data_IF_544170417865
#
_entry.id   IF_544170417865
#
_cell.length_a   1.000
_cell.length_b   1.000
_cell.length_c   1.000
_cell.angle_alpha   90.00
_cell.angle_beta   90.00
_cell.angle_gamma   90.00
#
_symmetry.space_group_name_H-M   'P 1'
#
loop_
_entity.id
_entity.type
_entity.pdbx_description
1 polymer ?
#
# COMPACT_ATOMS: atom_id res chain seq x y z
N UNK A 1 -10.75 -7.65 18.95
CA UNK A 1 -11.37 -7.06 17.77
C UNK A 1 -12.23 -7.13 16.74
N UNK A 2 -12.75 -6.73 16.20
CA UNK A 2 -12.72 -7.37 14.31
C UNK A 2 -12.33 -6.04 14.17
N UNK A 3 -11.44 -5.89 12.73
CA UNK A 3 -10.87 -5.19 12.20
C UNK A 3 -10.77 -5.65 10.39
N UNK A 4 -11.34 -4.32 9.97
CA UNK A 4 -11.19 -4.75 8.62
C UNK A 4 -9.99 -3.66 7.84
N UNK A 5 -9.58 -4.48 6.69
CA UNK A 5 -8.46 -3.74 5.89
C UNK A 5 -8.60 -3.02 4.67
N UNK A 6 -8.72 -2.12 4.42
CA UNK A 6 -8.97 -1.48 2.82
C UNK A 6 -7.54 -1.55 1.68
N UNK A 7 -7.56 -2.19 0.90
CA UNK A 7 -6.52 -2.16 0.03
C UNK A 7 -7.07 -1.31 -1.02
N UNK A 8 -6.02 -0.12 -2.00
CA UNK A 8 -6.38 0.37 -3.20
C UNK A 8 -6.06 -0.37 -4.24
N UNK A 9 -5.26 -1.20 -4.02
CA UNK A 9 -4.03 -1.99 -5.11
C UNK A 9 -4.38 -3.30 -5.13
N UNK A 10 -4.78 -3.62 -6.62
CA UNK A 10 -4.83 -5.04 -6.62
C UNK A 10 -3.51 -5.93 -6.03
N UNK A 11 -4.13 -7.16 -5.69
CA UNK A 11 -3.13 -8.35 -4.84
C UNK A 11 -3.22 -9.15 -6.64
N UNK A 12 -3.23 -9.14 -7.37
CA UNK A 12 -2.95 -9.57 -8.59
C UNK A 12 -1.79 -9.38 -8.89
N UNK A 13 -1.23 -8.31 -8.57
CA UNK A 13 0.31 -8.12 -8.66
C UNK A 13 1.16 -7.78 -7.64
N UNK A 14 2.54 -8.25 -7.41
CA UNK A 14 2.97 -8.01 -5.81
C UNK A 14 3.26 -6.64 -6.42
N UNK A 15 3.04 -5.85 -4.54
CA UNK A 15 3.42 -4.38 -4.16
C UNK A 15 3.86 -4.25 -2.75
N UNK A 16 4.27 -3.79 -2.43
CA UNK A 16 5.14 -3.30 -1.04
C UNK A 16 3.32 -2.83 -0.09
N UNK A 17 2.79 -2.30 -0.60
CA UNK A 17 1.12 -1.92 -0.09
C UNK A 17 0.40 -3.06 0.19
N UNK A 18 0.44 -3.88 -0.53
CA UNK A 18 -0.57 -5.14 -0.64
C UNK A 18 0.15 -6.18 0.48
N UNK A 19 1.69 -6.54 0.57
CA UNK A 19 2.19 -7.20 0.98
C UNK A 19 2.53 -6.92 2.64
N UNK A 20 2.49 -5.36 3.32
CA UNK A 20 2.76 -5.24 4.47
C UNK A 20 1.35 -5.03 4.59
N UNK A 21 0.04 -4.80 4.10
CA UNK A 21 -1.55 -5.39 4.38
C UNK A 21 -1.71 -6.59 5.04
N UNK A 22 -1.06 -7.95 4.22
CA UNK A 22 -0.95 -9.23 4.49
C UNK A 22 -0.15 -9.02 5.70
N UNK A 23 1.19 -8.84 5.77
CA UNK A 23 1.59 -9.34 6.79
C UNK A 23 1.28 -8.77 8.51
N UNK A 24 0.71 -7.78 8.07
CA UNK A 24 -0.50 -6.38 9.38
C UNK A 24 -0.86 -7.15 10.00
N UNK A 25 -2.05 -7.72 8.70
CA UNK A 25 -3.17 -8.74 9.09
C UNK A 25 -3.13 -9.94 9.65
N UNK A 26 -1.84 -10.81 8.95
CA UNK A 26 -1.72 -11.75 9.57
C UNK A 26 -0.88 -12.07 11.21
N UNK A 27 0.09 -11.17 11.62
CA UNK A 27 0.15 -10.53 12.68
C UNK A 27 -1.00 -10.49 13.93
N UNK A 28 -2.02 -9.89 13.05
CA UNK A 28 -2.93 -9.67 14.07
C UNK A 28 -3.90 -10.68 14.44
N UNK A 29 -4.19 -11.46 13.28
CA UNK A 29 -5.02 -12.70 13.78
C UNK A 29 -4.21 -13.68 14.74
N UNK A 30 -2.79 -13.86 14.62
CA UNK A 30 -1.84 -14.05 15.38
C UNK A 30 -2.31 -13.61 17.00
N UNK A 31 -1.98 -12.27 16.96
CA UNK A 31 -3.05 -12.21 18.31
C UNK A 31 -4.03 -12.06 18.81
N UNK A 32 -4.50 -12.99 18.21
CA UNK A 32 -5.72 -12.98 18.32
C UNK A 32 -7.30 -12.28 18.19
N UNK A 33 -7.00 -11.48 17.01
CA UNK A 33 -7.98 -10.67 16.64
C UNK A 33 -8.84 -11.04 15.64
N UNK A 34 -10.07 -10.87 15.01
CA UNK A 34 -10.63 -11.23 13.79
C UNK A 34 -9.87 -9.93 12.73
N UNK A 35 -9.72 -10.78 11.29
CA UNK A 35 -9.31 -9.45 10.66
C UNK A 35 -9.98 -10.13 9.49
N UNK A 36 -10.08 -9.00 8.19
CA UNK A 36 -10.97 -9.30 6.90
C UNK A 36 -9.82 -8.32 6.11
N UNK A 37 -9.33 -8.36 4.66
CA UNK A 37 -9.12 -7.37 3.89
C UNK A 37 -9.92 -7.34 2.87
N UNK A 38 -10.88 -6.30 2.57
CA UNK A 38 -11.02 -5.94 1.28
C UNK A 38 -10.00 -5.02 0.14
N UNK A 39 -9.74 -5.50 -1.10
CA UNK A 39 -8.95 -5.03 -2.14
C UNK A 39 -9.29 -5.72 -3.12
N UNK A 40 -8.89 -4.96 -4.65
CA UNK A 40 -8.96 -5.48 -5.86
C UNK A 40 -8.35 -6.88 -6.00
N UNK A 41 -8.80 -7.96 -6.67
CA UNK A 41 -8.38 -9.06 -6.86
C UNK A 41 -9.20 -10.03 -7.82
N UNK A 42 -8.60 -10.50 -8.45
CA UNK A 42 -8.91 -11.53 -9.32
C UNK A 42 -10.11 -12.71 -8.82
N UNK A 43 -11.20 -13.50 -9.01
CA UNK A 43 -11.46 -14.41 -8.40
C UNK A 43 -10.13 -15.79 -8.79
N UNK A 44 -9.13 -15.85 -9.49
CA UNK A 44 -8.38 -16.99 -9.28
C UNK A 44 -7.31 -16.73 -8.58
N UNK A 45 -7.34 -15.40 -8.17
CA UNK A 45 -5.75 -14.76 -7.46
C UNK A 45 -5.64 -15.60 -6.23
N UNK A 46 -4.93 -16.73 -5.78
CA UNK A 46 -4.53 -17.09 -5.14
C UNK A 46 -3.76 -16.68 -3.78
N UNK A 47 -4.98 -16.06 -2.43
CA UNK A 47 -4.49 -15.27 -1.52
C UNK A 47 -5.47 -16.20 0.14
N UNK A 48 -5.04 -15.54 1.34
CA UNK A 48 -5.32 -16.03 2.26
C UNK A 48 -6.75 -16.07 2.05
N UNK A 49 -7.49 -16.44 3.66
CA UNK A 49 -9.22 -16.80 3.38
C UNK A 49 -9.37 -15.28 3.70
N UNK A 50 -8.37 -14.81 4.73
CA UNK A 50 -9.06 -13.68 5.62
C UNK A 50 -8.87 -12.41 4.51
N UNK A 51 -8.95 -12.52 2.95
CA UNK A 51 -8.57 -11.36 1.80
C UNK A 51 -10.22 -11.97 1.50
N UNK A 52 -11.05 -10.69 1.25
CA UNK A 52 -12.23 -10.41 0.50
C UNK A 52 -11.47 -9.82 -1.19
N UNK A 53 -11.88 -10.71 -2.07
CA UNK A 53 -11.30 -10.23 -3.65
C UNK A 53 -12.62 -9.84 -3.91
N UNK A 54 -12.11 -8.03 -4.62
CA UNK A 54 -12.95 -7.08 -4.69
C UNK A 54 -13.48 -7.01 -6.41
N UNK A 55 -12.78 -7.96 -7.03
CA UNK A 55 -12.63 -7.64 -8.30
C UNK A 55 -11.74 -7.35 -8.97
N UNK A 56 -11.96 -7.16 -9.96
CA UNK A 56 -10.87 -6.88 -11.06
C UNK A 56 -10.50 -5.52 -11.26
N UNK A 57 -8.73 -5.00 -12.14
CA UNK A 57 -8.65 -3.96 -11.71
C UNK A 57 -7.89 -3.60 -13.24
N UNK A 58 -7.47 -2.31 -13.59
CA UNK A 58 -7.26 -1.38 -14.29
C UNK A 58 -6.59 -0.97 -14.31
N UNK A 59 -4.94 -0.47 -15.35
CA UNK A 59 -3.66 0.25 -14.93
C UNK A 59 -4.16 1.43 -14.45
N UNK A 60 -3.50 1.91 -14.04
CA UNK A 60 -3.55 3.85 -13.75
C UNK A 60 -1.84 4.16 -13.76
N UNK A 61 -1.53 4.73 -14.64
CA UNK A 61 -0.18 5.32 -14.49
C UNK A 61 0.07 6.42 -13.66
N UNK A 62 0.46 6.82 -12.63
CA UNK A 62 0.76 7.46 -11.42
C UNK A 62 2.17 7.59 -10.98
N UNK A 63 2.63 8.82 -11.22
CA UNK A 63 3.99 9.46 -10.41
C UNK A 63 4.99 8.04 -10.92
N UNK A 64 5.26 7.96 -12.38
CA UNK A 64 6.08 7.28 -13.19
C UNK A 64 6.09 5.70 -12.38
N UNK A 65 5.10 5.07 -12.38
CA UNK A 65 4.61 3.76 -11.73
C UNK A 65 3.41 3.10 -12.09
N UNK A 66 2.85 2.27 -12.14
CA UNK A 66 1.47 1.79 -12.68
C UNK A 66 0.84 1.20 -11.69
N UNK A 67 -0.08 1.83 -11.06
CA UNK A 67 -0.68 1.52 -9.62
C UNK A 67 -2.52 0.93 -10.68
N UNK A 68 -2.84 -0.57 -10.18
CA UNK A 68 -3.96 -1.42 -10.44
C UNK A 68 -4.99 -1.10 -9.76
N UNK A 69 -6.28 -0.31 -10.00
CA UNK A 69 -7.51 0.35 -9.40
C UNK A 69 -8.67 -0.34 -9.85
N UNK A 70 -9.56 -0.20 -8.82
CA UNK A 70 -10.73 -1.00 -9.72
C UNK A 70 -11.90 0.65 -8.96
N UNK A 71 -12.54 0.62 -10.38
CA UNK A 71 -13.54 1.74 -10.35
C UNK A 71 -14.88 1.38 -10.88
N UNK A 72 -15.50 2.34 -10.16
CA UNK A 72 -16.89 2.03 -10.86
C UNK A 72 -18.12 1.77 -9.99
N UNK A 73 -19.18 2.13 -10.19
CA UNK A 73 -19.86 1.39 -9.01
C UNK A 73 -20.44 -0.33 -8.33
N UNK A 74 -19.43 -0.89 -8.83
CA UNK A 74 -19.29 -2.38 -8.02
C UNK A 74 -18.55 -2.17 -6.85
N UNK A 75 -17.63 -1.25 -6.88
CA UNK A 75 -16.25 -0.82 -6.10
C UNK A 75 -17.17 -0.43 -4.70
N UNK A 76 -18.34 0.41 -5.10
CA UNK A 76 -19.20 1.14 -3.59
C UNK A 76 -19.69 0.02 -3.43
N UNK A 77 -20.87 -0.60 -4.09
CA UNK A 77 -21.32 -2.07 -3.85
C UNK A 77 -20.85 -2.82 -2.93
N UNK A 78 -19.48 -3.13 -3.16
CA UNK A 78 -18.88 -4.49 -2.25
C UNK A 78 -18.31 -4.04 -1.43
N UNK A 79 -17.94 -2.32 -1.21
CA UNK A 79 -16.97 -1.71 -0.19
C UNK A 79 -18.57 -1.75 1.02
N UNK A 80 -19.77 -1.08 0.56
CA UNK A 80 -20.85 -1.17 1.32
C UNK A 80 -21.85 -2.46 2.09
N UNK A 81 -21.28 -3.73 1.33
CA UNK A 81 -21.11 -5.06 1.77
C UNK A 81 -20.35 -5.63 2.87
N UNK A 82 -19.07 -5.28 2.53
CA UNK A 82 -17.78 -5.75 3.65
C UNK A 82 -17.99 -5.03 4.46
N UNK A 83 -18.34 -3.88 4.71
CA UNK A 83 -17.95 -2.99 6.01
C UNK A 83 -19.43 -3.22 7.11
N UNK A 84 -20.95 -3.86 6.08
CA UNK A 84 -22.17 -4.37 7.12
C UNK A 84 -21.84 -5.39 7.27
N UNK A 85 -21.33 -6.28 6.56
CA UNK A 85 -21.31 -7.70 6.72
C UNK A 85 -20.08 -8.03 7.92
N UNK A 86 -18.75 -7.30 7.74
CA UNK A 86 -18.13 -7.08 8.57
C UNK A 86 -18.32 -6.63 10.30
N UNK A 87 -19.04 -5.92 10.75
CA UNK A 87 -19.32 -5.14 11.34
C UNK A 87 -18.38 -5.13 12.33
N UNK A 88 -17.56 -4.26 11.26
CA UNK A 88 -15.88 -4.12 11.80
C UNK A 88 -15.94 -3.33 13.65
N UNK A 89 -14.83 -3.33 14.58
CA UNK A 89 -14.58 -2.37 15.64
C UNK A 89 -13.47 -1.21 14.54
N UNK A 90 -12.67 -1.86 13.98
CA UNK A 90 -12.16 -0.54 13.28
C UNK A 90 -12.10 -0.63 12.24
N UNK A 91 -11.94 -0.01 11.46
CA UNK A 91 -11.67 -0.03 9.70
C UNK A 91 -10.25 0.31 9.81
N UNK A 92 -9.53 0.05 9.38
CA UNK A 92 -8.42 0.85 8.87
C UNK A 92 -7.67 0.69 7.40
N UNK A 93 -7.99 2.04 6.84
CA UNK A 93 -7.86 2.15 5.43
C UNK A 93 -6.60 2.94 5.02
N UNK A 94 -5.85 1.90 3.60
CA UNK A 94 -4.33 2.48 3.52
C UNK A 94 -4.61 3.22 1.88
N UNK A 95 -3.86 4.60 2.36
CA UNK A 95 -4.27 5.10 1.12
C UNK A 95 -5.89 5.86 0.73
N UNK A 96 -6.12 6.74 1.45
CA UNK A 96 -7.61 7.23 2.03
C UNK A 96 -7.75 7.69 0.89
N UNK A 97 -7.24 8.48 0.53
CA UNK A 97 -7.00 9.40 -0.99
C UNK A 97 -6.96 8.36 -2.06
N UNK A 98 -6.97 7.57 -2.64
CA UNK A 98 -6.80 6.75 -3.68
C UNK A 98 -8.16 6.49 -4.17
N UNK A 99 -8.49 6.81 -5.61
CA UNK A 99 -9.75 6.18 -5.85
C UNK A 99 -10.20 5.22 -6.59
N UNK A 100 -9.97 4.28 -5.21
CA UNK A 100 -10.44 2.94 -5.50
C UNK A 100 -11.67 2.70 -4.08
N UNK A 101 -11.67 1.32 -3.76
CA UNK A 101 -12.35 0.69 -2.68
C UNK A 101 -11.62 1.82 -1.29
N UNK A 102 -10.45 1.72 -1.07
CA UNK A 102 -9.90 3.13 -0.38
C UNK A 102 -11.30 4.32 -0.25
N UNK A 103 -11.35 5.20 -1.16
CA UNK A 103 -11.92 5.79 -0.93
C UNK A 103 -13.72 5.78 -0.72
N UNK A 104 -13.73 4.97 -1.21
CA UNK A 104 -15.14 4.28 -1.04
C UNK A 104 -15.51 3.69 0.30
N UNK A 105 -14.41 3.06 0.87
CA UNK A 105 -14.59 3.25 2.00
C UNK A 105 -14.48 4.11 3.08
N UNK A 106 -13.38 5.14 2.67
CA UNK A 106 -13.52 6.09 3.69
C UNK A 106 -14.90 6.95 3.43
N UNK A 107 -15.52 7.37 2.70
CA UNK A 107 -16.58 7.79 1.85
C UNK A 107 -17.67 7.26 2.62
N UNK A 108 -18.02 5.74 2.93
CA UNK A 108 -19.20 4.82 3.63
C UNK A 108 -19.52 4.90 4.86
N UNK A 109 -18.10 4.75 5.59
CA UNK A 109 -17.70 4.15 6.71
C UNK A 109 -18.40 5.17 7.68
N UNK A 110 -18.88 4.63 8.86
CA UNK A 110 -19.45 5.71 10.16
C UNK A 110 -19.02 5.18 11.31
N UNK A 111 -17.72 4.25 11.47
CA UNK A 111 -17.09 3.69 12.72
C UNK A 111 -16.01 4.44 12.53
N UNK A 112 -15.25 3.98 14.06
CA UNK A 112 -13.89 4.53 13.84
C UNK A 112 -12.93 3.99 12.69
N UNK A 113 -12.05 4.77 11.94
CA UNK A 113 -11.25 4.91 10.99
C UNK A 113 -9.84 5.39 11.32
N UNK A 114 -8.86 4.12 11.19
CA UNK A 114 -7.60 4.32 10.92
C UNK A 114 -6.67 4.37 9.41
N UNK A 115 -5.65 5.46 9.15
CA UNK A 115 -5.70 6.01 7.59
C UNK A 115 -4.39 5.33 8.03
N UNK A 116 -3.43 4.56 6.96
CA UNK A 116 -1.95 4.55 6.44
C UNK A 116 -1.81 5.07 5.32
N UNK A 117 -0.79 6.47 5.28
CA UNK A 117 -0.24 7.02 4.32
C UNK A 117 1.17 6.10 3.36
N UNK A 118 1.39 5.56 2.62
CA UNK A 118 2.40 4.77 2.17
C UNK A 118 3.39 6.06 1.19
N UNK A 119 2.85 6.78 0.47
CA UNK A 119 3.05 6.77 -0.66
C UNK A 119 3.18 8.64 -0.58
N UNK A 120 4.29 9.57 -0.99
CA UNK A 120 4.45 10.94 -1.32
C UNK A 120 4.43 11.05 -2.66
N UNK A 121 3.45 11.86 -3.07
CA UNK A 121 3.33 12.55 -4.61
C UNK A 121 3.56 13.92 -4.41
N UNK A 122 3.93 14.30 -6.35
CA UNK A 122 4.07 15.36 -6.47
C UNK A 122 2.58 16.24 -6.06
N UNK A 123 2.61 17.34 -5.92
CA UNK A 123 1.01 18.19 -5.85
C UNK A 123 0.72 18.16 -6.80
N UNK A 124 -0.30 17.54 -7.45
CA UNK A 124 -1.35 17.44 -8.38
C UNK A 124 -2.51 18.45 -8.47
N UNK A 125 -2.70 19.16 -9.34
CA UNK A 125 -3.82 19.76 -9.33
C UNK A 125 -5.35 19.58 -9.55
N UNK A 126 -4.97 18.24 -10.08
CA UNK A 126 -6.51 17.06 -9.65
C UNK A 126 -6.31 17.52 -8.18
N UNK A 127 -5.47 16.80 -7.04
CA UNK A 127 -5.83 16.98 -5.73
C UNK A 127 -6.06 18.64 -5.05
N UNK A 128 -5.55 19.14 -5.58
CA UNK A 128 -6.27 20.79 -5.08
C UNK A 128 -7.63 20.83 -5.55
N UNK A 129 -7.95 20.18 -6.77
CA UNK A 129 -9.22 20.38 -6.97
C UNK A 129 -10.44 19.75 -6.00
N UNK A 130 -9.63 18.20 -5.71
CA UNK A 130 -10.41 17.64 -5.08
C UNK A 130 -10.83 17.83 -3.91
N UNK A 131 -9.58 18.43 -2.98
CA UNK A 131 -9.47 18.91 -1.75
C UNK A 131 -10.70 18.65 -0.92
N UNK A 132 -11.49 20.12 -1.43
CA UNK A 132 -12.52 20.46 -0.76
C UNK A 132 -13.79 19.28 -0.25
N UNK A 133 -13.42 17.94 -1.15
CA UNK A 133 -14.59 17.11 -1.30
C UNK A 133 -14.02 16.25 -0.41
N UNK A 134 -13.03 16.00 -0.18
CA UNK A 134 -11.99 14.74 0.55
C UNK A 134 -11.85 15.18 1.84
N UNK A 135 -11.80 16.74 2.41
CA UNK A 135 -11.32 16.95 3.55
C UNK A 135 -12.39 16.76 4.49
N UNK A 136 -13.76 17.04 4.04
CA UNK A 136 -14.88 16.22 4.87
C UNK A 136 -14.78 14.94 5.30
N UNK A 137 -14.13 14.23 4.42
CA UNK A 137 -14.36 12.43 4.56
C UNK A 137 -13.00 12.08 5.37
N UNK A 138 -11.78 13.04 5.66
CA UNK A 138 -10.58 12.71 5.89
C UNK A 138 -10.43 13.23 7.02
N UNK A 139 -11.38 14.17 7.66
CA UNK A 139 -12.07 14.34 9.22
C UNK A 139 -12.72 13.48 9.94
N UNK A 140 -13.07 12.09 9.35
CA UNK A 140 -13.40 11.06 10.23
C UNK A 140 -12.39 9.83 10.77
N UNK A 141 -10.87 9.87 10.05
CA UNK A 141 -9.83 9.39 10.40
C UNK A 141 -9.61 10.29 11.90
N UNK A 142 -9.55 8.91 12.73
CA UNK A 142 -9.54 8.91 13.98
C UNK A 142 -7.84 8.60 14.72
N UNK A 143 -7.04 8.29 13.39
CA UNK A 143 -5.85 7.86 13.94
C UNK A 143 -4.79 7.64 12.48
N UNK A 144 -3.83 8.33 12.46
CA UNK A 144 -3.22 8.61 10.91
C UNK A 144 -1.94 7.94 10.87
N UNK A 145 -1.58 6.76 10.27
CA UNK A 145 0.14 6.47 10.24
C UNK A 145 0.71 6.64 8.88
N UNK A 146 1.78 7.33 9.26
CA UNK A 146 2.79 7.68 7.62
C UNK A 146 3.76 6.76 8.34
N UNK A 147 4.14 6.08 6.53
CA UNK A 147 4.70 4.94 7.01
C UNK A 147 6.74 5.43 6.45
N UNK A 148 6.52 6.46 6.16
CA UNK A 148 7.81 7.07 6.51
C UNK A 148 7.89 8.89 6.20
N UNK A 149 8.93 9.59 6.90
CA UNK A 149 8.76 10.57 6.51
C UNK A 149 8.57 11.65 5.49
N UNK A 150 8.91 10.99 4.23
CA UNK A 150 8.63 11.76 3.05
C UNK A 150 7.13 11.44 2.96
N UNK A 151 6.58 10.25 3.10
CA UNK A 151 4.78 10.21 3.26
C UNK A 151 4.08 11.24 3.99
N UNK A 152 4.72 11.71 5.55
CA UNK A 152 4.27 12.07 6.97
C UNK A 152 3.98 13.52 6.20
N UNK A 153 5.31 14.33 5.70
CA UNK A 153 5.73 15.76 5.14
C UNK A 153 4.34 15.72 4.02
N UNK A 154 4.36 14.93 3.37
CA UNK A 154 3.40 15.13 2.06
C UNK A 154 1.66 15.13 2.73
N UNK A 155 1.77 14.40 2.96
CA UNK A 155 0.21 14.22 4.05
C UNK A 155 -0.11 15.88 4.13
N UNK A 156 0.89 15.61 4.93
CA UNK A 156 0.70 17.57 6.28
C UNK A 156 0.59 18.51 5.02
N UNK A 157 1.65 18.59 4.40
CA UNK A 157 1.42 19.40 3.53
C UNK A 157 0.13 19.81 2.63
N UNK A 158 -0.34 18.67 2.05
CA UNK A 158 -1.11 18.12 0.84
C UNK A 158 -2.36 18.04 1.16
N UNK A 159 -2.85 17.48 2.68
CA UNK A 159 -4.02 17.26 3.07
C UNK A 159 -4.19 17.47 4.51
N UNK A 160 -3.22 18.43 5.24
CA UNK A 160 -3.47 18.34 7.03
C UNK A 160 -3.65 16.99 7.22
N UNK A 161 -3.69 17.40 8.74
CA UNK A 161 -3.81 16.17 9.90
C UNK A 161 -2.10 16.29 10.75
N UNK A 162 -2.07 15.28 11.09
CA UNK A 162 -0.52 15.15 11.86
C UNK A 162 -0.53 13.44 12.10
N UNK A 163 -0.33 12.60 11.45
CA UNK A 163 0.15 10.68 11.33
C UNK A 163 1.14 10.76 11.87
N UNK A 164 0.95 9.88 12.78
CA UNK A 164 2.21 9.28 13.84
C UNK A 164 3.01 8.16 12.67
N UNK A 165 4.69 8.69 12.67
CA UNK A 165 5.43 7.76 11.92
C UNK A 165 5.45 6.57 12.44
N UNK A 166 5.24 5.52 11.74
CA UNK A 166 5.39 3.97 11.94
C UNK A 166 5.61 3.75 10.73
N UNK A 167 7.09 3.10 10.71
CA UNK A 167 7.96 2.51 9.37
C UNK A 167 6.74 0.77 8.73
N UNK A 168 7.10 0.58 7.93
CA UNK A 168 6.27 -0.72 7.33
C UNK A 168 7.54 -2.11 8.34
N UNK A 169 6.60 -2.86 9.11
CA UNK A 169 7.76 -3.95 9.35
C UNK A 169 8.11 -5.22 8.27
N UNK A 170 8.94 -5.89 8.53
CA UNK A 170 8.84 -6.89 7.65
C UNK A 170 9.41 -8.57 8.64
N UNK A 171 8.88 -9.58 8.14
CA UNK A 171 9.06 -10.75 8.50
C UNK A 171 10.92 -11.20 8.33
N UNK A 172 11.35 -10.89 9.19
CA UNK A 172 12.79 -11.09 8.81
C UNK A 172 13.35 -12.37 9.00
N UNK A 173 11.93 -13.63 9.76
CA UNK A 173 12.16 -14.65 9.82
C UNK A 173 12.64 -15.59 8.28
N UNK A 174 12.07 -14.91 7.17
CA UNK A 174 11.87 -15.61 5.71
C UNK A 174 13.11 -14.67 5.42
N UNK A 175 13.90 -14.20 5.53
CA UNK A 175 15.11 -13.53 4.84
C UNK A 175 16.09 -14.29 5.60
N UNK A 176 16.35 -15.16 7.10
CA UNK A 176 17.37 -15.49 7.81
C UNK A 176 17.13 -16.91 7.47
N UNK A 177 16.35 -17.38 7.15
CA UNK A 177 16.38 -18.60 6.72
C UNK A 177 17.33 -18.72 5.63
N UNK A 178 16.98 -18.44 4.34
CA UNK A 178 17.95 -17.95 2.95
C UNK A 178 19.76 -17.31 3.08
N UNK A 179 19.76 -16.97 4.58
CA UNK A 179 21.07 -15.96 4.46
C UNK A 179 22.13 -17.06 4.24
N UNK A 180 23.08 -16.32 3.46
CA UNK A 180 24.29 -17.07 2.83
C UNK A 180 25.57 -16.28 4.01
N UNK A 181 26.57 -17.00 4.13
CA UNK A 181 27.59 -16.78 4.73
C UNK A 181 28.26 -15.65 3.52
N UNK A 182 28.98 -14.45 3.63
CA UNK A 182 29.58 -13.80 2.55
C UNK A 182 30.89 -14.27 2.27
N UNK A 183 31.24 -14.36 0.64
CA UNK A 183 32.10 -14.83 0.02
C UNK A 183 32.88 -13.75 0.19
N UNK A 184 34.69 -14.36 0.37
CA UNK A 184 35.46 -13.37 0.49
C UNK A 184 36.18 -13.91 -1.00
N UNK A 185 36.08 -14.77 -1.61
CA UNK A 185 36.50 -15.19 -3.10
C UNK A 185 35.67 -15.15 -3.96
N UNK A 186 36.51 -14.81 -5.22
CA UNK A 186 35.78 -14.86 -6.34
C UNK A 186 35.06 -13.37 -6.69
N UNK A 187 34.57 -12.79 -8.13
CA UNK A 187 34.13 -11.73 -8.07
C UNK A 187 32.86 -11.36 -7.17
N UNK A 188 32.89 -9.83 -7.13
CA UNK A 188 32.08 -9.06 -6.17
C UNK A 188 30.27 -9.25 -6.75
N UNK A 189 29.43 -9.61 -6.39
CA UNK A 189 27.82 -9.94 -6.65
C UNK A 189 27.36 -8.60 -6.14
N UNK A 190 26.90 -8.13 -7.06
CA UNK A 190 25.80 -7.07 -7.09
C UNK A 190 24.48 -6.96 -7.16
N UNK A 191 23.86 -7.21 -5.86
CA UNK A 191 22.01 -7.53 -6.32
C UNK A 191 21.42 -5.85 -6.29
N UNK A 192 20.37 -5.61 -7.28
CA UNK A 192 19.39 -5.01 -7.66
C UNK A 192 18.34 -5.65 -7.33
N UNK A 193 17.56 -4.86 -6.44
CA UNK A 193 16.01 -5.56 -5.70
C UNK A 193 15.45 -4.05 -6.15
N UNK A 194 14.34 -4.17 -7.27
CA UNK A 194 13.03 -3.62 -7.47
C UNK A 194 12.87 -3.80 -8.69
N UNK A 195 11.55 -3.44 -9.27
CA UNK A 195 11.15 -3.26 -10.38
C UNK A 195 11.75 -2.69 -11.59
N UNK A 196 12.30 -3.66 -13.00
CA UNK A 196 13.14 -3.38 -13.80
C UNK A 196 12.95 -2.60 -14.67
N UNK A 197 11.28 -2.00 -15.23
CA UNK A 197 10.58 -1.36 -16.05
C UNK A 197 10.51 -0.07 -15.39
N UNK A 198 10.60 0.21 -14.23
CA UNK A 198 10.74 1.57 -13.40
C UNK A 198 11.71 2.46 -13.37
N UNK A 199 11.96 3.82 -14.20
CA UNK A 199 13.10 4.40 -14.11
C UNK A 199 13.36 5.39 -13.02
N UNK A 200 12.40 5.37 -11.87
CA UNK A 200 12.99 5.54 -10.82
C UNK A 200 13.51 5.11 -9.92
N UNK A 201 13.57 3.84 -10.05
CA UNK A 201 14.01 2.75 -9.23
C UNK A 201 15.94 2.34 -9.33
N UNK A 202 16.23 3.44 -10.52
CA UNK A 202 17.91 3.86 -10.79
C UNK A 202 18.29 2.19 -11.20
N UNK A 203 18.10 1.27 -11.99
CA UNK A 203 18.68 0.29 -12.83
C UNK A 203 19.77 0.72 -13.66
N UNK A 204 19.34 1.80 -14.97
CA UNK A 204 19.85 2.66 -15.92
C UNK A 204 21.11 3.17 -14.93
N UNK A 205 21.35 3.80 -13.67
CA UNK A 205 22.06 4.45 -13.08
C UNK A 205 23.59 3.23 -12.79
N UNK A 206 22.90 2.20 -11.98
CA UNK A 206 23.54 1.05 -11.68
C UNK A 206 24.44 0.56 -12.76
N UNK A 207 24.15 0.37 -13.94
CA UNK A 207 24.66 -0.21 -14.89
C UNK A 207 25.93 0.60 -15.35
N UNK A 208 25.19 1.87 -15.70
CA UNK A 208 26.11 3.02 -16.16
C UNK A 208 27.03 2.89 -15.37
N UNK A 209 27.17 2.73 -13.76
CA UNK A 209 28.03 2.63 -12.95
C UNK A 209 28.91 1.93 -13.13
N UNK A 210 28.80 0.55 -13.31
CA UNK A 210 29.21 -0.73 -13.42
C UNK A 210 30.16 0.02 -15.40
N UNK A 211 29.84 0.17 -16.01
CA UNK A 211 30.57 0.60 -16.86
C UNK A 211 31.42 1.62 -16.86
N UNK A 212 31.13 1.84 -16.21
CA UNK A 212 32.45 2.96 -15.39
C UNK A 212 33.28 2.72 -14.95
N UNK A 213 33.34 1.49 -14.19
CA UNK A 213 34.08 0.91 -13.26
C UNK A 213 35.29 -0.08 -13.97
N UNK A 214 35.00 -0.30 -15.17
CA UNK A 214 35.69 -1.15 -16.04
C UNK A 214 36.79 -0.18 -17.02
N UNK A 215 36.28 1.13 -17.26
CA UNK A 215 37.44 2.06 -17.90
C UNK A 215 39.34 1.87 -16.53
N UNK A 216 38.82 1.53 -15.30
CA UNK A 216 39.73 1.77 -14.46
C UNK A 216 40.44 0.42 -14.06
N UNK A 217 40.05 -0.46 -14.49
CA UNK A 217 41.37 -2.00 -14.41
C UNK A 217 41.38 -2.53 -15.79
#
# INVERSE_FOLDING_TARGET
MKIGFVCPYSFDEPGGVQAHIIDLATVLIERGHEVQVLGPAAPETSLPDFVVKGGGSIPINYNGSVARLSIGPQVVRTTRRFIREGNFDILHIHEPNSPSFSMAALRIAQGPIVATYHASAASSRLLTMAKPFLMPMLEKVRGGIAVSEMARRWQVEQLGGDPVLIPNGVDTSVYAAAAREPSTEGPVEIVFLGRLDEPRKGLDVLLKALEXQRLWT
#
